data_IF_564358016351
#
_entry.id   IF_564358016351
#
_cell.length_a   1.000
_cell.length_b   1.000
_cell.length_c   1.000
_cell.angle_alpha   90.00
_cell.angle_beta   90.00
_cell.angle_gamma   90.00
#
_symmetry.space_group_name_H-M   'P 1'
#
loop_
_entity.id
_entity.type
_entity.pdbx_description
1 polymer ?
#
# COMPACT_ATOMS: atom_id res chain seq x y z
N UNK A 1 -0.90 -98.17 -32.67
CA UNK A 1 -1.74 -97.13 -32.75
C UNK A 1 -1.22 -96.44 -33.68
N UNK A 2 -2.34 -95.67 -34.48
CA UNK A 2 -1.89 -95.10 -35.86
C UNK A 2 -0.87 -94.10 -35.81
N UNK A 3 -0.22 -93.83 -36.82
CA UNK A 3 0.80 -92.76 -36.84
C UNK A 3 -0.17 -90.98 -36.87
N UNK A 4 -1.39 -91.05 -37.35
CA UNK A 4 -1.74 -90.16 -37.38
C UNK A 4 -2.71 -89.35 -35.91
N UNK A 5 -2.88 -90.06 -35.46
CA UNK A 5 -3.13 -89.73 -33.79
C UNK A 5 -2.14 -89.07 -33.11
N UNK A 6 -0.70 -89.33 -33.25
CA UNK A 6 0.19 -89.02 -32.62
C UNK A 6 0.48 -87.17 -33.21
N UNK A 7 -0.05 -86.96 -34.28
CA UNK A 7 0.61 -85.53 -35.23
C UNK A 7 -0.36 -84.84 -34.83
N UNK A 8 -1.96 -85.14 -34.62
CA UNK A 8 -2.65 -84.22 -33.86
C UNK A 8 -2.64 -83.70 -32.41
N UNK A 9 -2.08 -84.79 -31.55
CA UNK A 9 -1.89 -83.98 -30.10
C UNK A 9 -1.00 -83.21 -29.84
N UNK A 10 0.24 -83.34 -30.95
CA UNK A 10 1.73 -82.69 -30.68
C UNK A 10 0.95 -81.61 -31.63
N UNK A 11 0.11 -81.42 -32.10
CA UNK A 11 -0.19 -80.12 -32.94
C UNK A 11 -1.27 -79.18 -31.96
N UNK A 12 -1.76 -79.60 -31.16
CA UNK A 12 -2.55 -79.07 -30.35
C UNK A 12 -1.86 -78.52 -29.18
N UNK A 13 -0.87 -79.04 -28.36
CA UNK A 13 -0.01 -78.94 -27.53
C UNK A 13 0.87 -77.38 -27.73
N UNK A 14 1.63 -77.71 -29.17
CA UNK A 14 2.08 -76.50 -30.14
C UNK A 14 1.15 -75.14 -29.60
N UNK A 15 -0.06 -74.54 -30.16
CA UNK A 15 -1.10 -73.92 -30.43
C UNK A 15 -1.22 -73.40 -28.75
N UNK A 16 -1.59 -74.35 -27.95
CA UNK A 16 -1.74 -74.17 -26.62
C UNK A 16 -0.99 -72.99 -25.72
N UNK A 17 0.68 -73.96 -25.85
CA UNK A 17 1.97 -73.14 -25.63
C UNK A 17 1.69 -71.88 -26.32
N UNK A 18 1.77 -71.81 -27.54
CA UNK A 18 1.57 -70.62 -28.48
C UNK A 18 1.05 -69.62 -28.20
N UNK A 19 -0.20 -69.86 -27.57
CA UNK A 19 -1.75 -69.00 -27.38
C UNK A 19 -1.12 -67.98 -26.05
N UNK A 20 -0.40 -69.07 -24.87
CA UNK A 20 -0.36 -68.35 -23.82
C UNK A 20 1.01 -67.41 -23.73
N UNK A 21 2.02 -67.07 -25.03
CA UNK A 21 2.83 -66.81 -24.76
C UNK A 21 2.66 -65.65 -25.46
N UNK A 22 1.76 -65.17 -26.67
CA UNK A 22 1.40 -63.87 -26.97
C UNK A 22 0.21 -62.96 -26.32
N UNK A 23 -0.32 -63.73 -25.49
CA UNK A 23 -1.27 -62.81 -24.51
C UNK A 23 -0.56 -62.25 -23.10
N UNK A 24 0.82 -62.47 -23.12
CA UNK A 24 1.57 -62.03 -21.79
C UNK A 24 2.74 -60.96 -22.44
N UNK A 25 2.48 -59.94 -23.49
CA UNK A 25 2.78 -58.28 -23.70
C UNK A 25 1.72 -58.02 -22.86
N UNK A 26 1.82 -57.14 -21.73
CA UNK A 26 1.01 -55.91 -21.32
C UNK A 26 2.07 -55.13 -21.87
N UNK A 27 1.85 -54.38 -22.63
CA UNK A 27 2.10 -52.98 -22.98
C UNK A 27 2.23 -52.69 -21.96
N UNK A 28 3.87 -52.34 -21.20
CA UNK A 28 4.54 -51.36 -19.79
C UNK A 28 4.14 -49.74 -20.76
N UNK A 29 2.94 -49.56 -20.44
CA UNK A 29 2.66 -47.99 -20.72
C UNK A 29 3.43 -47.50 -19.68
N UNK A 30 4.62 -46.98 -20.58
CA UNK A 30 5.97 -45.54 -19.71
C UNK A 30 4.42 -44.93 -19.30
N UNK A 31 4.43 -44.27 -18.27
CA UNK A 31 3.83 -43.12 -18.08
C UNK A 31 4.38 -42.14 -18.83
N UNK A 32 4.00 -41.26 -19.85
CA UNK A 32 4.28 -40.34 -20.18
C UNK A 32 4.73 -39.55 -19.58
N UNK A 33 6.81 -39.03 -19.64
CA UNK A 33 7.16 -38.36 -19.28
C UNK A 33 6.30 -37.17 -19.48
N UNK A 34 5.79 -36.63 -18.18
CA UNK A 34 5.00 -35.25 -17.89
C UNK A 34 5.89 -34.36 -18.00
N UNK A 35 5.72 -33.36 -19.31
CA UNK A 35 6.30 -32.51 -19.45
C UNK A 35 6.26 -31.85 -18.01
N UNK A 36 6.86 -31.62 -17.19
CA UNK A 36 7.65 -31.03 -15.90
C UNK A 36 7.81 -29.69 -17.37
N UNK A 37 6.30 -28.77 -17.56
CA UNK A 37 6.90 -27.57 -17.60
C UNK A 37 7.71 -27.00 -16.71
N UNK A 38 9.58 -27.16 -16.64
CA UNK A 38 9.95 -25.98 -15.82
C UNK A 38 9.07 -24.70 -16.09
N UNK A 39 8.85 -24.52 -14.79
CA UNK A 39 7.80 -22.96 -14.63
C UNK A 39 9.12 -21.86 -14.52
N UNK A 40 8.96 -21.67 -15.93
CA UNK A 40 10.11 -20.94 -16.23
C UNK A 40 9.21 -19.30 -15.44
N UNK A 41 9.90 -19.03 -14.21
CA UNK A 41 9.19 -17.58 -13.79
C UNK A 41 9.44 -16.59 -14.43
N UNK A 42 8.50 -15.64 -14.76
CA UNK A 42 8.21 -15.08 -15.49
C UNK A 42 7.47 -15.50 -16.91
N UNK A 43 7.42 -16.29 -17.42
CA UNK A 43 6.57 -16.50 -18.74
C UNK A 43 5.50 -15.94 -19.00
N UNK A 44 4.75 -15.60 -17.99
CA UNK A 44 3.56 -14.74 -17.85
C UNK A 44 3.57 -13.58 -18.15
N UNK A 45 4.50 -12.86 -19.18
CA UNK A 45 4.53 -11.24 -19.56
C UNK A 45 3.11 -10.90 -20.56
N UNK A 46 2.40 -9.88 -20.19
CA UNK A 46 2.00 -9.31 -20.98
C UNK A 46 1.79 -8.81 -22.31
N UNK A 47 1.43 -7.99 -23.16
CA UNK A 47 1.35 -6.85 -24.24
C UNK A 47 2.47 -6.49 -24.09
N UNK A 48 2.44 -5.93 -22.52
CA UNK A 48 3.23 -4.58 -22.23
C UNK A 48 4.49 -4.92 -21.70
N UNK A 49 4.92 -6.30 -21.86
CA UNK A 49 5.67 -7.35 -21.23
C UNK A 49 6.25 -7.27 -19.35
N UNK A 50 4.74 -7.20 -18.42
CA UNK A 50 4.92 -7.04 -17.65
C UNK A 50 4.04 -8.25 -16.78
N UNK A 51 4.94 -8.50 -15.82
CA UNK A 51 4.70 -10.39 -15.20
C UNK A 51 4.00 -10.10 -14.21
N UNK A 52 2.42 -10.40 -14.33
CA UNK A 52 1.32 -10.60 -13.57
C UNK A 52 1.80 -11.49 -12.53
N UNK A 53 2.36 -12.22 -12.58
CA UNK A 53 2.10 -13.36 -11.59
C UNK A 53 3.10 -13.09 -10.36
N UNK A 54 4.21 -12.10 -10.66
CA UNK A 54 5.12 -11.28 -9.75
C UNK A 54 4.35 -9.92 -9.19
N UNK A 55 3.08 -9.47 -9.66
CA UNK A 55 2.72 -8.19 -8.95
C UNK A 55 2.72 -7.21 -9.82
N UNK A 56 2.78 -7.37 -11.02
CA UNK A 56 3.70 -6.44 -12.23
C UNK A 56 1.97 -5.76 -12.89
N UNK A 57 1.66 -4.69 -12.94
CA UNK A 57 0.87 -4.64 -13.93
C UNK A 57 1.43 -3.05 -14.86
N UNK A 58 0.69 -3.26 -16.29
CA UNK A 58 0.62 -1.50 -16.92
C UNK A 58 0.25 -0.73 -16.25
N UNK A 59 0.52 0.31 -16.40
CA UNK A 59 0.50 2.12 -16.38
C UNK A 59 0.62 2.58 -17.22
N UNK A 60 -0.16 2.83 -18.11
CA UNK A 60 -0.30 3.74 -19.35
C UNK A 60 0.66 5.43 -19.04
N UNK A 61 0.04 6.07 -17.73
CA UNK A 61 0.33 7.43 -17.10
C UNK A 61 1.59 7.74 -17.20
N UNK A 62 2.61 6.13 -16.99
CA UNK A 62 3.54 6.47 -16.39
C UNK A 62 4.50 5.40 -17.52
N UNK A 63 3.86 4.97 -18.20
CA UNK A 63 4.74 4.09 -19.24
C UNK A 63 5.55 3.14 -18.68
N UNK A 64 5.07 2.51 -18.08
CA UNK A 64 5.91 1.23 -17.23
C UNK A 64 5.23 0.04 -16.70
N UNK A 65 5.56 -1.11 -16.29
CA UNK A 65 5.08 -1.60 -15.67
C UNK A 65 5.46 -1.68 -13.83
N UNK A 66 4.38 -1.52 -12.93
CA UNK A 66 3.99 -0.62 -11.88
C UNK A 66 3.94 -1.96 -10.69
N UNK A 67 3.91 -2.50 -9.74
CA UNK A 67 3.54 -2.60 -8.83
C UNK A 67 2.43 -1.80 -7.80
N UNK A 68 1.24 -2.19 -7.43
CA UNK A 68 0.04 -1.52 -6.53
C UNK A 68 0.77 -0.94 -5.08
N UNK A 69 1.47 -1.91 -4.87
CA UNK A 69 2.17 -2.45 -3.36
C UNK A 69 3.67 -1.46 -3.64
N UNK A 70 4.33 -1.35 -4.32
CA UNK A 70 5.58 -0.09 -4.29
C UNK A 70 5.29 1.20 -4.71
N UNK A 71 4.37 1.89 -5.56
CA UNK A 71 4.33 2.85 -6.65
C UNK A 71 2.91 2.92 -6.88
N UNK A 72 2.33 4.56 -7.13
CA UNK A 72 1.20 5.08 -7.85
C UNK A 72 1.28 4.78 -9.22
N UNK A 73 -0.28 4.35 -9.57
CA UNK A 73 -0.50 4.68 -11.42
C UNK A 73 -2.24 5.58 -11.26
N UNK A 74 -1.82 6.53 -11.98
CA UNK A 74 -2.67 7.64 -11.96
C UNK A 74 -4.01 7.18 -12.47
N UNK A 75 -3.53 5.97 -13.64
CA UNK A 75 -4.93 5.55 -14.16
C UNK A 75 -5.66 4.96 -13.52
N UNK A 76 -5.36 4.47 -12.19
CA UNK A 76 -6.37 3.54 -11.48
C UNK A 76 -7.61 4.91 -10.58
N UNK A 77 -7.07 6.50 -10.91
CA UNK A 77 -8.32 7.49 -10.49
C UNK A 77 -8.97 7.09 -11.05
N UNK A 78 -8.66 7.20 -12.98
CA UNK A 78 -9.65 7.44 -14.13
C UNK A 78 -10.75 6.42 -14.21
N UNK A 79 -9.61 4.99 -13.63
CA UNK A 79 -10.92 4.21 -13.41
C UNK A 79 -12.05 4.33 -12.35
N UNK A 80 -11.86 4.73 -11.31
CA UNK A 80 -12.68 5.25 -10.40
C UNK A 80 -13.48 6.26 -10.52
N UNK A 81 -12.87 7.37 -11.02
CA UNK A 81 -13.46 8.75 -11.81
C UNK A 81 -14.78 7.98 -12.99
N UNK A 82 -14.39 6.91 -13.34
CA UNK A 82 -15.57 6.92 -14.29
C UNK A 82 -17.02 5.64 -13.53
N UNK A 83 -16.40 4.87 -12.45
CA UNK A 83 -17.25 4.62 -11.65
C UNK A 83 -18.30 5.07 -10.98
N UNK A 84 -17.63 6.47 -10.70
CA UNK A 84 -18.41 8.22 -9.78
C UNK A 84 -19.17 8.68 -10.66
N UNK A 85 -18.77 8.62 -12.23
CA UNK A 85 -20.10 9.13 -13.09
C UNK A 85 -20.97 8.03 -13.38
N UNK A 86 -20.74 7.04 -13.50
CA UNK A 86 -21.80 5.78 -13.51
C UNK A 86 -22.60 6.02 -12.07
N UNK A 87 -22.42 5.78 -11.54
CA UNK A 87 -22.87 5.80 -9.81
C UNK A 87 -23.81 7.26 -9.81
N UNK A 88 -23.38 8.36 -9.93
CA UNK A 88 -23.41 9.73 -9.64
C UNK A 88 -24.22 10.65 -10.34
N UNK A 89 -23.65 10.74 -11.90
CA UNK A 89 -24.13 11.49 -12.95
C UNK A 89 -23.07 12.48 -13.23
N UNK A 90 -22.16 12.30 -11.59
CA UNK A 90 -21.17 13.75 -11.67
C UNK A 90 -19.81 13.39 -12.81
N UNK A 91 -19.84 14.72 -13.31
CA UNK A 91 -18.38 14.79 -14.56
C UNK A 91 -17.40 15.13 -13.87
N UNK A 92 -16.50 14.41 -13.15
CA UNK A 92 -14.97 15.04 -12.61
C UNK A 92 -13.77 15.27 -13.49
N UNK A 93 -13.73 16.16 -13.86
CA UNK A 93 -12.30 16.85 -14.59
C UNK A 93 -10.88 16.55 -14.40
N UNK A 94 -9.87 15.67 -15.07
CA UNK A 94 -8.75 15.45 -14.22
C UNK A 94 -8.01 17.32 -14.34
N UNK A 95 -7.78 17.65 -13.35
CA UNK A 95 -6.70 19.05 -12.87
C UNK A 95 -5.29 18.74 -12.57
N UNK A 96 -4.85 17.54 -12.64
CA UNK A 96 -3.35 17.43 -12.91
C UNK A 96 -2.59 16.68 -12.05
N UNK A 97 -2.00 16.85 -11.31
CA UNK A 97 -0.59 16.45 -10.24
C UNK A 97 -1.11 16.84 -8.63
N UNK A 98 -1.38 16.56 -7.77
CA UNK A 98 -1.56 17.22 -6.57
C UNK A 98 -0.73 16.21 -5.57
N UNK A 99 -0.63 17.31 -4.21
CA UNK A 99 -0.07 16.66 -3.17
C UNK A 99 -0.76 17.31 -1.77
N UNK A 100 -1.63 16.15 -1.11
CA UNK A 100 -2.45 16.42 0.00
C UNK A 100 -1.53 15.85 1.44
N UNK A 101 -2.57 16.04 2.07
CA UNK A 101 -1.79 15.62 3.87
C UNK A 101 -3.13 14.69 4.20
N UNK A 102 -2.86 13.09 4.34
CA UNK A 102 -3.48 11.97 5.15
C UNK A 102 -3.45 11.84 5.95
N UNK A 103 -4.50 12.57 7.10
CA UNK A 103 -4.29 12.10 8.79
C UNK A 103 -4.35 10.82 9.39
N UNK A 104 -3.04 10.20 9.67
CA UNK A 104 -2.84 8.88 10.10
C UNK A 104 -2.92 9.05 11.92
N UNK A 105 -3.94 8.25 11.84
CA UNK A 105 -3.79 7.86 13.56
C UNK A 105 -4.18 6.37 14.23
N UNK A 106 -3.82 6.41 15.70
CA UNK A 106 -3.86 5.15 16.35
C UNK A 106 -4.04 6.02 17.83
N UNK A 107 -5.55 5.01 18.30
CA UNK A 107 -5.88 6.02 19.46
C UNK A 107 -5.93 7.48 19.61
N UNK A 108 -5.32 8.12 20.91
CA UNK A 108 -5.08 9.31 20.89
C UNK A 108 -4.00 10.15 19.82
N UNK A 109 -2.86 9.46 19.12
CA UNK A 109 -1.55 10.01 18.44
C UNK A 109 -1.89 9.95 16.94
N UNK A 110 -1.97 11.23 16.04
CA UNK A 110 -2.35 11.46 15.03
C UNK A 110 -1.17 12.06 14.17
N UNK A 111 -0.64 11.88 13.06
CA UNK A 111 0.35 12.74 12.26
C UNK A 111 -0.14 13.13 11.01
N UNK A 112 0.14 13.69 10.32
CA UNK A 112 -0.12 14.07 8.71
C UNK A 112 1.27 13.22 8.13
N UNK A 113 0.70 12.59 6.99
CA UNK A 113 1.37 11.75 5.81
C UNK A 113 1.00 12.44 4.67
N UNK A 114 2.42 13.16 3.88
CA UNK A 114 2.35 13.56 2.77
C UNK A 114 1.84 12.44 1.29
N UNK A 115 1.04 12.89 0.67
CA UNK A 115 0.47 11.99 -0.32
C UNK A 115 0.56 12.35 -1.61
N UNK A 116 1.07 12.03 -2.34
CA UNK A 116 1.59 12.20 -3.94
C UNK A 116 0.27 12.20 -4.69
N UNK A 117 -0.42 12.51 -5.60
CA UNK A 117 -1.43 11.84 -6.35
C UNK A 117 -1.70 13.01 -7.75
N UNK A 118 -3.10 12.79 -7.44
CA UNK A 118 -3.84 13.52 -8.48
C UNK A 118 -5.09 14.19 -8.23
N UNK A 119 -5.63 15.29 -8.63
CA UNK A 119 -6.92 16.06 -8.37
C UNK A 119 -7.39 16.14 -9.75
N UNK A 120 -8.85 15.80 -9.35
CA UNK A 120 -10.06 15.79 -10.03
C UNK A 120 -11.36 17.02 -9.58
N UNK A 121 -11.79 18.21 -10.79
CA UNK A 121 -12.51 18.43 -10.28
C UNK A 121 -14.33 18.74 -10.71
N UNK A 122 -15.16 19.17 -9.90
CA UNK A 122 -16.65 19.45 -10.78
C UNK A 122 -16.64 20.46 -9.88
N UNK A 123 -17.71 21.33 -10.74
CA UNK A 123 -18.48 22.36 -10.53
C UNK A 123 -19.77 22.60 -10.59
N UNK A 124 -21.08 23.39 -10.10
CA UNK A 124 -21.98 23.09 -10.15
C UNK A 124 -23.25 21.72 -9.80
N UNK A 125 -22.10 20.90 -8.92
CA UNK A 125 -23.00 19.83 -8.63
C UNK A 125 -24.13 20.13 -7.54
N UNK A 126 -24.80 19.15 -7.57
CA UNK A 126 -26.07 19.38 -6.84
C UNK A 126 -25.91 18.60 -5.24
N UNK A 127 -26.57 18.82 -4.35
CA UNK A 127 -25.82 17.76 -2.91
C UNK A 127 -26.86 16.20 -3.43
N UNK A 128 -28.11 16.56 -3.91
CA UNK A 128 -28.38 14.74 -4.14
C UNK A 128 -27.46 14.06 -5.05
N UNK A 129 -26.55 14.54 -5.98
CA UNK A 129 -25.69 13.67 -7.33
C UNK A 129 -24.30 13.35 -6.41
N UNK A 130 -23.80 14.43 -5.29
CA UNK A 130 -22.72 14.10 -4.50
C UNK A 130 -23.25 12.98 -3.63
N UNK A 131 -24.12 12.90 -2.88
CA UNK A 131 -24.65 12.24 -1.76
C UNK A 131 -24.90 10.81 -2.88
N UNK A 132 -24.61 10.70 -4.28
CA UNK A 132 -25.11 9.44 -4.81
C UNK A 132 -23.49 8.90 -5.21
N UNK A 133 -22.37 9.91 -4.86
CA UNK A 133 -20.74 9.76 -5.61
C UNK A 133 -20.47 9.17 -4.07
N UNK A 134 -20.94 9.71 -3.12
CA UNK A 134 -20.68 9.04 -1.72
C UNK A 134 -20.99 8.21 -1.20
N UNK A 135 -22.29 7.33 -1.62
CA UNK A 135 -23.20 6.88 -1.48
C UNK A 135 -22.24 5.42 -2.05
N UNK A 136 -21.42 5.59 -3.41
CA UNK A 136 -20.58 4.48 -4.14
C UNK A 136 -19.13 4.17 -3.18
N UNK A 137 -18.90 5.44 -2.91
CA UNK A 137 -17.39 5.19 -2.25
C UNK A 137 -17.68 4.20 -0.55
N UNK A 138 -18.90 4.62 -0.34
CA UNK A 138 -19.03 4.42 1.34
C UNK A 138 -19.73 2.40 1.65
N UNK A 139 -19.98 2.10 0.27
CA UNK A 139 -20.28 1.28 0.00
C UNK A 139 -19.38 0.02 -0.76
N UNK A 140 -17.97 0.86 -1.45
CA UNK A 140 -17.33 0.06 -2.40
C UNK A 140 -16.07 0.36 -1.73
N UNK A 141 -15.46 1.04 -0.91
CA UNK A 141 -14.07 1.72 -0.43
C UNK A 141 -14.68 1.63 0.68
N UNK A 142 -12.81 1.32 1.79
CA UNK A 142 -13.04 1.78 3.29
C UNK A 142 -12.91 3.03 3.46
N UNK A 143 -13.93 3.55 4.43
CA UNK A 143 -13.85 5.31 5.03
C UNK A 143 -12.52 5.36 6.28
N UNK A 144 -12.03 6.12 6.01
CA UNK A 144 -10.92 6.53 7.07
C UNK A 144 -11.58 7.44 8.19
N UNK A 145 -11.45 7.29 9.43
CA UNK A 145 -12.02 8.02 10.33
C UNK A 145 -11.52 9.57 10.79
N UNK A 146 -9.89 9.26 10.75
CA UNK A 146 -9.64 10.40 10.66
C UNK A 146 -9.42 11.49 9.79
N UNK A 147 -9.21 11.06 8.40
CA UNK A 147 -9.67 12.00 7.31
C UNK A 147 -11.68 12.47 7.11
N UNK A 148 -12.21 12.57 8.08
CA UNK A 148 -13.68 13.20 8.20
C UNK A 148 -13.78 14.47 8.87
N UNK A 149 -14.45 15.26 7.90
CA UNK A 149 -14.64 16.56 8.68
C UNK A 149 -15.76 17.52 7.51
N UNK A 150 -16.53 17.92 8.51
CA UNK A 150 -18.12 18.59 8.16
C UNK A 150 -18.06 20.13 8.78
N UNK A 151 -18.51 21.03 7.74
CA UNK A 151 -18.63 21.99 8.14
C UNK A 151 -19.99 22.87 7.66
N UNK A 152 -20.26 24.60 8.20
CA UNK A 152 -21.09 25.22 7.36
C UNK A 152 -20.67 25.24 5.85
N UNK A 153 -19.52 25.52 5.14
CA UNK A 153 -18.90 25.70 4.05
C UNK A 153 -19.24 24.50 3.26
N UNK A 154 -18.78 23.42 3.52
CA UNK A 154 -18.55 21.88 3.09
C UNK A 154 -18.16 20.96 3.78
N UNK A 155 -18.16 19.69 3.65
CA UNK A 155 -17.36 18.59 4.00
C UNK A 155 -16.06 17.61 3.21
N UNK A 156 -15.76 17.06 4.24
CA UNK A 156 -14.48 15.83 3.39
C UNK A 156 -14.85 14.55 4.10
N UNK A 157 -14.17 13.99 3.17
CA UNK A 157 -14.43 12.12 3.87
C UNK A 157 -13.00 11.35 3.07
N UNK A 158 -12.43 11.15 3.65
CA UNK A 158 -11.41 10.27 3.24
C UNK A 158 -11.91 8.69 3.10
N UNK A 159 -11.18 8.46 2.15
CA UNK A 159 -11.65 6.68 1.54
C UNK A 159 -9.96 5.95 1.24
N UNK A 160 -10.23 4.66 1.26
CA UNK A 160 -8.72 3.89 0.91
C UNK A 160 -9.45 2.68 0.36
N UNK A 161 -8.25 2.13 -0.41
CA UNK A 161 -8.87 0.70 -1.37
C UNK A 161 -7.46 0.20 -1.52
N UNK A 162 -7.50 -1.12 -1.23
CA UNK A 162 -5.41 -1.28 -1.21
C UNK A 162 -4.25 -0.57 -0.89
N UNK A 163 -3.67 -0.07 -1.96
CA UNK A 163 -2.36 1.33 -1.85
C UNK A 163 -2.77 2.64 -1.82
N UNK A 164 -4.23 3.14 -2.54
CA UNK A 164 -4.90 4.34 -2.68
C UNK A 164 -5.75 5.02 -1.47
N UNK A 165 -5.22 5.95 -1.10
CA UNK A 165 -5.89 6.70 -0.21
C UNK A 165 -6.38 8.26 -1.15
N UNK A 166 -7.96 8.64 -0.92
CA UNK A 166 -8.55 9.37 -1.83
C UNK A 166 -9.14 10.26 -0.41
N UNK A 167 -9.35 11.71 -0.56
CA UNK A 167 -10.07 12.75 -0.31
C UNK A 167 -11.19 12.74 -1.50
N UNK A 168 -12.36 12.65 -0.66
CA UNK A 168 -13.61 13.55 -1.41
C UNK A 168 -13.78 14.93 -0.93
N UNK A 169 -13.68 16.04 -1.01
CA UNK A 169 -14.58 17.18 -0.70
C UNK A 169 -15.52 17.93 -1.69
N UNK A 170 -16.23 17.92 -0.77
CA UNK A 170 -17.37 19.07 -1.24
C UNK A 170 -17.31 20.87 -0.52
N UNK A 171 -17.47 21.73 -1.21
CA UNK A 171 -17.72 23.27 -0.49
C UNK A 171 -18.79 23.74 -1.63
N UNK A 172 -19.96 24.85 -0.66
CA UNK A 172 -20.60 25.31 -1.25
C UNK A 172 -20.00 26.79 -1.97
N UNK A 173 -20.30 26.82 -3.70
CA UNK A 173 -19.57 27.76 -4.18
C UNK A 173 -19.90 29.29 -3.83
N UNK A 174 -20.69 29.37 -3.14
CA UNK A 174 -21.11 30.93 -2.34
C UNK A 174 -21.71 31.01 -1.11
N UNK A 175 -20.96 32.05 -0.37
CA UNK A 175 -21.61 31.71 0.72
C UNK A 175 -22.33 33.28 1.00
N UNK A 176 -23.27 33.56 1.88
CA UNK A 176 -23.86 34.74 2.48
C UNK A 176 -22.99 34.92 3.19
N UNK A 177 -22.39 36.03 3.73
CA UNK A 177 -21.93 36.17 5.06
C UNK A 177 -22.79 37.27 5.52
N UNK A 178 -23.37 37.06 7.03
CA UNK A 178 -24.06 38.02 8.28
C UNK A 178 -22.91 38.79 8.30
N UNK A 179 -23.58 39.81 9.18
CA UNK A 179 -22.95 40.59 10.18
C UNK A 179 -23.27 40.10 11.44
N UNK A 180 -22.77 39.77 12.32
CA UNK A 180 -22.96 38.34 13.36
C UNK A 180 -23.99 37.95 13.55
N UNK A 181 -23.99 37.05 11.93
CA UNK A 181 -24.93 35.76 12.34
C UNK A 181 -23.48 34.58 11.60
N UNK A 182 -24.12 33.11 11.33
CA UNK A 182 -23.24 32.47 10.73
C UNK A 182 -23.59 32.21 9.31
N UNK A 183 -22.18 32.10 9.14
CA UNK A 183 -22.53 32.38 7.29
C UNK A 183 -23.38 30.95 6.85
N UNK A 184 -24.24 31.75 5.63
CA UNK A 184 -25.00 30.43 4.72
C UNK A 184 -24.79 30.59 3.36
N UNK A 185 -24.88 29.21 3.11
CA UNK A 185 -24.58 28.74 1.81
C UNK A 185 -25.95 29.57 0.64
N UNK A 186 -25.54 30.02 -0.21
CA UNK A 186 -25.93 30.56 -1.49
C UNK A 186 -26.47 29.87 -2.37
N UNK A 187 -27.91 29.45 -2.69
CA UNK A 187 -28.13 28.09 -3.37
C UNK A 187 -27.38 26.82 -3.37
N UNK A 188 -27.91 25.40 -4.38
CA UNK A 188 -27.33 24.45 -3.76
C UNK A 188 -26.13 23.84 -4.74
N UNK A 189 -25.40 24.77 -5.08
CA UNK A 189 -24.10 24.94 -6.21
C UNK A 189 -22.73 24.19 -5.77
N UNK A 190 -22.21 22.89 -5.65
CA UNK A 190 -21.36 22.27 -5.09
C UNK A 190 -20.00 22.29 -6.10
N UNK A 191 -18.70 23.16 -5.62
CA UNK A 191 -17.74 22.37 -5.76
C UNK A 191 -17.02 21.51 -5.56
N UNK A 192 -17.01 20.31 -5.94
CA UNK A 192 -16.50 18.75 -5.49
C UNK A 192 -15.35 18.39 -6.44
N UNK A 193 -13.71 18.26 -5.10
CA UNK A 193 -12.90 17.88 -5.84
C UNK A 193 -12.96 16.53 -4.90
N UNK A 194 -12.01 15.42 -5.88
CA UNK A 194 -11.31 14.23 -5.57
C UNK A 194 -9.79 14.22 -5.63
N UNK A 195 -9.22 14.23 -4.47
CA UNK A 195 -7.51 13.91 -4.78
C UNK A 195 -7.72 12.65 -4.31
N UNK A 196 -6.37 11.65 -5.14
CA UNK A 196 -6.27 10.34 -5.33
C UNK A 196 -4.72 10.10 -4.98
N UNK A 197 -3.93 8.89 -3.97
CA UNK A 197 -2.76 8.81 -4.62
C UNK A 197 -2.03 7.82 -3.64
N UNK A 198 -0.79 7.56 -3.50
CA UNK A 198 -0.45 6.57 -2.98
C UNK A 198 -0.31 6.41 -1.44
N UNK A 199 -1.05 5.73 -0.75
CA UNK A 199 -0.58 5.36 0.36
C UNK A 199 -0.55 3.87 1.11
N UNK A 200 0.36 3.49 1.50
CA UNK A 200 0.89 1.83 2.25
C UNK A 200 0.52 2.20 4.04
N UNK A 201 -0.48 1.72 4.12
CA UNK A 201 -1.08 1.33 5.34
C UNK A 201 -0.11 0.69 6.41
N UNK A 202 1.08 -0.01 5.95
CA UNK A 202 2.09 -0.60 6.38
C UNK A 202 2.72 0.15 7.25
N UNK A 203 3.07 1.70 6.61
CA UNK A 203 4.06 2.95 7.26
C UNK A 203 3.33 3.69 8.37
N UNK A 204 1.59 3.39 8.74
CA UNK A 204 1.33 3.93 9.60
C UNK A 204 2.21 3.88 11.02
N UNK A 205 2.34 3.22 11.31
CA UNK A 205 3.21 2.57 12.93
C UNK A 205 4.80 3.52 12.51
N UNK A 206 5.11 3.41 11.63
CA UNK A 206 6.78 4.23 11.09
C UNK A 206 6.18 5.64 11.40
N UNK A 207 5.04 5.96 10.54
CA UNK A 207 4.28 7.21 11.03
C UNK A 207 4.69 8.15 12.03
N UNK A 208 3.50 7.26 12.71
CA UNK A 208 3.48 7.42 14.01
C UNK A 208 4.39 6.91 15.55
N UNK A 209 5.40 6.54 15.29
CA UNK A 209 6.81 6.35 15.63
C UNK A 209 7.26 7.62 15.80
N UNK A 210 7.40 7.90 14.66
CA UNK A 210 8.22 8.74 13.80
C UNK A 210 7.53 10.71 14.82
N UNK A 211 6.72 10.95 14.35
CA UNK A 211 5.23 11.43 15.65
C UNK A 211 5.79 11.61 17.28
N UNK A 212 5.94 10.21 17.70
CA UNK A 212 6.29 10.34 19.07
C UNK A 212 7.59 10.71 19.40
N UNK A 213 8.48 10.46 18.46
CA UNK A 213 10.19 10.69 18.48
C UNK A 213 10.37 12.46 18.00
N UNK A 214 9.52 13.01 17.36
CA UNK A 214 9.34 14.32 17.08
C UNK A 214 8.89 14.84 18.60
N UNK A 215 7.43 15.17 19.18
CA UNK A 215 7.11 15.44 19.92
C UNK A 215 8.05 15.16 21.16
N UNK A 216 9.08 14.09 21.80
CA UNK A 216 10.01 14.17 22.71
C UNK A 216 10.69 15.03 22.16
N UNK A 217 11.46 15.25 21.48
CA UNK A 217 12.80 15.97 20.64
C UNK A 217 12.02 17.56 20.85
N UNK A 218 11.20 17.75 20.35
CA UNK A 218 9.90 19.08 20.37
C UNK A 218 10.45 20.21 21.95
N UNK A 219 10.10 18.91 22.47
CA UNK A 219 9.76 19.42 24.38
C UNK A 219 11.33 19.76 24.79
N UNK A 220 11.90 18.58 24.18
CA UNK A 220 14.07 18.56 24.72
C UNK A 220 14.35 19.64 24.93
N UNK A 221 13.83 19.86 23.24
CA UNK A 221 14.56 21.58 22.70
C UNK A 221 13.89 22.36 22.98
N UNK A 222 13.02 22.58 23.35
CA UNK A 222 11.67 24.04 23.11
C UNK A 222 11.65 24.30 21.68
N UNK A 223 11.77 23.22 20.92
CA UNK A 223 11.43 23.95 19.43
C UNK A 223 9.71 23.55 19.11
N UNK A 224 9.41 24.45 18.10
CA UNK A 224 7.52 24.54 17.91
C UNK A 224 8.00 22.97 17.23
N UNK A 225 6.83 21.99 16.96
CA UNK A 225 6.81 20.81 16.21
C UNK A 225 6.91 20.46 14.94
N UNK A 226 6.74 22.17 14.38
CA UNK A 226 6.97 21.66 12.63
C UNK A 226 7.94 22.19 12.38
N UNK A 227 9.04 22.93 13.12
CA UNK A 227 10.62 22.85 12.94
C UNK A 227 11.59 21.50 13.68
N UNK A 228 10.91 20.52 13.78
CA UNK A 228 11.48 18.91 14.24
C UNK A 228 11.20 18.41 13.39
N UNK A 229 12.54 17.46 12.20
CA UNK A 229 11.92 16.43 11.76
C UNK A 229 12.93 15.13 11.81
N UNK A 230 11.79 14.56 11.73
CA UNK A 230 12.75 13.29 12.41
C UNK A 230 12.16 12.01 11.47
N UNK A 231 13.57 11.37 11.11
CA UNK A 231 13.44 10.35 9.83
C UNK A 231 13.86 8.81 10.55
N UNK A 232 13.01 7.82 10.79
CA UNK A 232 13.36 6.54 11.08
C UNK A 232 14.63 6.27 9.65
N UNK A 233 15.42 5.10 10.10
CA UNK A 233 15.90 5.00 9.00
C UNK A 233 16.42 3.37 9.64
N UNK A 234 15.79 2.26 10.56
CA UNK A 234 16.02 1.48 11.15
C UNK A 234 14.81 1.46 12.08
N UNK A 235 14.07 0.26 12.41
CA UNK A 235 13.23 0.24 13.84
C UNK A 235 13.25 -1.33 13.51
N UNK A 236 12.59 -2.05 15.12
CA UNK A 236 12.46 -3.44 15.69
C UNK A 236 10.97 -2.47 16.49
N UNK A 237 10.05 -3.71 17.10
CA UNK A 237 9.26 -3.85 18.06
C UNK A 237 9.42 -2.77 18.98
N UNK A 238 10.72 -2.68 19.71
CA UNK A 238 11.16 -2.08 20.76
C UNK A 238 12.74 -0.86 20.40
N UNK A 239 13.09 -1.19 19.48
CA UNK A 239 13.94 -0.21 19.12
C UNK A 239 13.62 0.69 17.95
N UNK A 240 14.55 2.23 17.67
CA UNK A 240 14.66 3.07 17.11
C UNK A 240 15.34 3.62 16.66
N UNK A 241 16.30 4.29 15.80
CA UNK A 241 17.18 4.33 14.97
C UNK A 241 16.86 5.36 13.50
N UNK A 242 17.32 6.44 13.88
CA UNK A 242 17.22 7.73 12.67
C UNK A 242 18.22 9.11 12.68
N UNK A 243 17.49 10.12 12.41
CA UNK A 243 17.88 11.51 12.12
C UNK A 243 17.06 12.05 12.74
N UNK A 244 17.47 13.73 13.21
CA UNK A 244 16.92 14.64 13.70
C UNK A 244 17.51 15.92 12.47
N UNK A 245 16.53 16.62 12.51
CA UNK A 245 17.22 17.94 11.81
C UNK A 245 15.71 19.35 12.46
N UNK A 246 16.71 20.11 12.58
CA UNK A 246 16.25 21.51 13.17
C UNK A 246 15.76 22.83 12.71
N UNK A 247 14.49 22.85 12.27
CA UNK A 247 14.51 23.84 10.98
C UNK A 247 14.08 23.72 10.05
N UNK A 248 13.20 24.74 9.04
CA UNK A 248 12.75 24.90 8.22
C UNK A 248 13.37 24.44 6.62
N UNK A 249 14.78 24.53 6.82
CA UNK A 249 15.81 24.96 5.60
C UNK A 249 16.20 23.19 5.50
N UNK A 250 16.71 22.28 3.94
CA UNK A 250 17.30 21.50 3.83
C UNK A 250 18.60 21.56 4.79
N UNK A 251 19.93 22.74 4.69
CA UNK A 251 20.71 22.72 5.67
C UNK A 251 20.74 23.12 7.03
N UNK A 252 19.17 22.79 7.51
CA UNK A 252 19.09 22.64 9.02
C UNK A 252 20.06 21.68 9.63
N UNK A 253 20.73 22.05 11.11
CA UNK A 253 21.55 21.39 11.77
C UNK A 253 20.65 20.14 12.21
N UNK A 254 21.47 19.37 12.42
CA UNK A 254 20.84 17.90 12.97
C UNK A 254 22.01 16.85 13.54
N UNK A 255 21.01 15.87 13.55
CA UNK A 255 22.17 14.58 14.45
C UNK A 255 21.55 13.19 13.97
N UNK A 256 22.31 12.33 14.64
CA UNK A 256 21.31 10.82 15.08
C UNK A 256 20.42 11.02 16.21
N UNK A 257 19.57 9.87 16.04
CA UNK A 257 19.20 9.71 17.53
C UNK A 257 18.66 7.36 17.64
N UNK A 258 18.71 7.61 18.83
CA UNK A 258 18.86 6.36 19.10
C UNK A 258 17.47 5.95 20.72
N UNK A 259 16.40 5.65 19.93
CA UNK A 259 15.42 5.42 21.05
C UNK A 259 14.67 4.22 20.84
N UNK A 260 14.78 3.82 22.33
CA UNK A 260 14.01 2.64 23.10
C UNK A 260 12.33 2.37 23.66
N UNK A 261 11.67 1.54 23.55
CA UNK A 261 10.32 1.07 23.95
C UNK A 261 10.53 0.88 25.48
N UNK A 262 10.64 1.46 26.60
CA UNK A 262 10.04 0.84 27.52
C UNK A 262 8.83 1.48 28.27
N UNK A 263 7.96 0.78 29.16
CA UNK A 263 6.77 1.01 29.59
C UNK A 263 5.40 1.09 28.00
N UNK A 264 5.83 0.51 26.97
CA UNK A 264 5.30 0.95 25.68
C UNK A 264 5.31 2.65 25.69
N UNK A 265 6.20 3.52 25.88
CA UNK A 265 6.66 4.55 25.62
C UNK A 265 7.93 4.65 25.14
N UNK A 266 8.35 5.35 24.26
CA UNK A 266 9.34 5.66 23.47
C UNK A 266 10.31 6.56 24.25
N UNK A 267 11.47 6.12 24.47
CA UNK A 267 12.20 6.83 25.21
C UNK A 267 13.71 7.54 24.46
N UNK A 268 14.02 8.48 24.36
CA UNK A 268 15.04 9.03 23.41
C UNK A 268 16.65 8.39 24.52
N UNK A 269 17.25 7.50 24.22
CA UNK A 269 18.14 7.13 24.80
C UNK A 269 19.82 7.99 24.31
N UNK A 270 19.67 8.46 23.31
CA UNK A 270 20.80 8.89 22.65
C UNK A 270 20.26 9.99 21.82
N UNK A 271 20.74 11.37 21.47
CA UNK A 271 20.57 12.18 20.55
C UNK A 271 21.73 12.90 20.19
N UNK A 272 22.55 13.23 19.18
CA UNK A 272 23.59 14.39 19.04
C UNK A 272 24.46 13.56 17.59
N UNK A 273 25.44 14.34 17.96
CA UNK A 273 26.92 14.31 16.73
C UNK A 273 27.64 13.36 17.03
N UNK A 274 27.77 13.42 17.71
CA UNK A 274 29.45 12.70 19.27
C UNK A 274 29.40 11.06 19.06
N UNK A 275 30.38 10.34 19.56
CA UNK A 275 30.55 8.99 19.26
C UNK A 275 29.43 8.34 20.56
N UNK A 276 28.30 7.06 19.86
CA UNK A 276 27.67 6.21 21.01
C UNK A 276 28.48 5.32 21.70
N UNK A 277 28.25 5.09 23.20
CA UNK A 277 28.53 3.95 23.88
C UNK A 277 27.96 2.64 23.57
N UNK A 278 28.42 2.11 22.60
CA UNK A 278 27.72 0.88 21.97
C UNK A 278 27.93 -0.06 23.07
N UNK A 279 28.70 -0.65 24.01
CA UNK A 279 28.17 -1.46 25.12
C UNK A 279 27.24 -1.15 25.74
N UNK A 280 26.74 0.09 26.40
CA UNK A 280 25.78 0.44 27.20
C UNK A 280 24.37 0.17 25.93
N UNK A 281 24.32 0.58 25.00
CA UNK A 281 23.58 0.41 24.19
C UNK A 281 22.66 -0.76 24.00
N UNK A 282 23.66 -1.65 23.72
CA UNK A 282 23.75 -3.06 23.65
C UNK A 282 23.18 -3.80 25.20
N UNK A 283 23.62 -3.76 26.23
CA UNK A 283 23.91 -4.33 27.20
C UNK A 283 22.58 -3.83 28.61
N UNK A 284 22.54 -2.07 28.14
CA UNK A 284 21.52 -1.61 29.17
C UNK A 284 19.99 -1.75 28.67
N UNK A 285 20.31 -1.39 27.15
CA UNK A 285 18.91 -0.65 26.29
C UNK A 285 18.79 -2.05 25.39
N UNK A 286 19.03 -2.67 25.07
CA UNK A 286 18.88 -4.10 24.51
C UNK A 286 19.08 -4.15 22.79
N UNK A 287 20.14 -2.45 22.11
CA UNK A 287 19.76 -2.72 20.48
C UNK A 287 20.55 -3.94 20.28
N UNK A 288 20.03 -4.23 19.07
CA UNK A 288 21.08 -4.89 18.46
C UNK A 288 21.71 -4.69 17.16
N UNK A 289 22.95 -5.19 16.79
CA UNK A 289 23.53 -4.56 15.41
C UNK A 289 22.69 -4.41 14.23
N UNK A 290 21.71 -4.80 14.31
CA UNK A 290 20.80 -4.85 13.19
C UNK A 290 20.49 -3.44 13.16
N UNK A 291 19.84 -2.49 14.41
CA UNK A 291 19.79 -1.49 14.51
C UNK A 291 20.64 -0.57 14.70
N UNK A 292 22.06 -0.98 15.19
CA UNK A 292 22.92 0.00 15.66
C UNK A 292 24.16 0.49 14.24
N UNK A 293 24.33 -0.74 13.65
CA UNK A 293 25.25 -0.35 12.56
C UNK A 293 24.37 -0.08 10.97
N UNK A 294 25.55 0.60 10.21
CA UNK A 294 26.42 0.99 10.38
C UNK A 294 26.76 2.35 10.86
N UNK A 295 25.65 3.07 11.53
CA UNK A 295 25.87 4.49 11.37
C UNK A 295 25.91 5.04 12.87
N UNK A 296 26.12 3.92 14.07
CA UNK A 296 26.23 4.31 15.54
C UNK A 296 27.39 3.36 16.30
N UNK A 297 27.83 2.42 15.65
CA UNK A 297 28.74 1.22 16.17
C UNK A 297 29.26 0.72 14.82
N UNK A 298 30.10 0.51 15.16
CA UNK A 298 31.32 -0.61 14.09
C UNK A 298 31.11 -1.93 14.40
#
# INVERSE_FOLDING_TARGET
>A
MSKTKIVATVAILVILTGAGYFLSQKDVVRPAVDKQTENIVGADKDDHGCIGSAGYQWCDASSKCYRAFEEFCPDKVEDLVSLLKQSSGVILENNGETEFNWIVGQDDMMTDAKVVGVIYEAEGIKMADYNNLENYLNNNWGMDKYNVADGVVGGLRGYYKDYMACIVNFRHQEMKRGVNEPSTPVGDSLKVTLECGYFNHNNIAGLLDAQAIKEILSRKYKKAIDEVRVSITRRDEAHLAGSIKFGAEEQAEGGLFLAVKIDDQWQVVYDGNGSVDCEKMKNEYGFTEGILRPNFCD
#
